data_IF_172170084288
#
_entry.id   IF_172170084288
#
_cell.length_a   1.000
_cell.length_b   1.000
_cell.length_c   1.000
_cell.angle_alpha   90.00
_cell.angle_beta   90.00
_cell.angle_gamma   90.00
#
_symmetry.space_group_name_H-M   'P 1'
#
loop_
_entity.id
_entity.type
_entity.pdbx_description
1 polymer ?
#
# COMPACT_ATOMS: atom_id res chain seq x y z
N UNK A 1 19.91 0.62 -4.14
CA UNK A 1 19.16 1.17 -2.87
C UNK A 1 18.66 -0.42 -2.29
N UNK A 2 18.81 -0.41 -1.60
CA UNK A 2 17.80 -1.63 -0.36
C UNK A 2 16.59 -0.89 -0.71
N UNK A 3 15.32 -1.64 -1.38
CA UNK A 3 14.35 -1.66 -1.83
C UNK A 3 13.35 -1.89 -0.37
N UNK A 4 12.67 -0.66 0.32
CA UNK A 4 12.03 -0.50 1.40
C UNK A 4 11.04 -1.98 0.66
N UNK A 5 10.64 -3.05 1.42
CA UNK A 5 9.79 -4.12 1.66
C UNK A 5 8.41 -3.35 1.67
N UNK A 6 7.03 -4.23 0.74
CA UNK A 6 6.21 -3.32 0.59
C UNK A 6 4.93 -3.97 1.51
N UNK A 7 4.71 -3.06 2.56
CA UNK A 7 3.70 -3.62 3.95
C UNK A 7 2.99 -2.05 4.00
N UNK A 8 1.85 -2.77 5.11
CA UNK A 8 0.84 -1.78 5.34
C UNK A 8 1.55 -0.43 5.81
N UNK A 9 2.39 -0.86 6.95
CA UNK A 9 3.19 0.40 7.65
C UNK A 9 3.93 0.61 6.59
N UNK A 10 4.70 0.11 5.83
CA UNK A 10 5.93 1.48 4.89
C UNK A 10 5.05 1.88 3.85
N UNK A 11 3.69 1.51 3.38
CA UNK A 11 2.75 1.91 2.42
C UNK A 11 2.35 3.57 3.05
N UNK A 12 2.15 3.51 4.50
CA UNK A 12 1.80 4.16 4.95
C UNK A 12 2.46 5.42 5.35
N UNK A 13 3.90 4.99 5.87
CA UNK A 13 4.88 6.03 6.14
C UNK A 13 5.09 7.01 4.59
N UNK A 14 5.31 6.25 3.16
CA UNK A 14 5.44 6.86 2.27
C UNK A 14 3.96 7.88 1.94
N UNK A 15 3.10 7.64 2.14
CA UNK A 15 1.68 8.46 1.48
C UNK A 15 1.79 9.55 2.61
N UNK A 16 2.07 9.67 3.93
CA UNK A 16 2.64 10.48 4.23
C UNK A 16 3.51 11.52 4.34
N UNK A 17 4.61 10.75 3.92
CA UNK A 17 5.78 11.56 3.37
C UNK A 17 5.65 11.98 2.04
N UNK A 18 4.70 11.33 1.16
CA UNK A 18 4.51 12.05 0.09
C UNK A 18 3.20 13.38 0.06
N UNK A 19 2.27 13.92 1.46
CA UNK A 19 1.42 14.40 1.87
C UNK A 19 2.68 15.66 2.23
N UNK A 20 3.15 15.14 2.90
CA UNK A 20 4.30 16.35 3.51
C UNK A 20 4.71 17.19 2.11
N UNK A 21 5.86 16.07 1.43
CA UNK A 21 6.47 16.49 0.01
C UNK A 21 5.06 17.89 -0.48
N UNK A 22 3.81 17.24 -1.13
CA UNK A 22 2.52 18.19 -1.62
C UNK A 22 2.49 19.64 -0.60
N UNK A 23 2.43 19.53 0.41
CA UNK A 23 2.53 20.53 1.38
C UNK A 23 3.61 21.54 1.33
N UNK A 24 5.12 21.16 1.25
CA UNK A 24 5.93 21.86 0.95
C UNK A 24 6.95 22.27 -0.32
N UNK A 25 5.78 22.49 -1.06
CA UNK A 25 5.97 22.27 -2.45
C UNK A 25 7.18 21.39 -3.50
N UNK A 26 7.78 20.29 -2.93
CA UNK A 26 8.63 19.64 -3.69
C UNK A 26 7.56 18.78 -4.60
N UNK A 27 6.56 18.01 -4.25
CA UNK A 27 5.92 17.61 -5.33
C UNK A 27 4.83 17.64 -5.77
N UNK A 28 4.76 18.25 -7.31
CA UNK A 28 3.45 18.42 -7.82
C UNK A 28 1.97 17.45 -7.51
N UNK A 29 1.13 17.96 -7.17
CA UNK A 29 -0.28 17.51 -6.09
C UNK A 29 -0.93 16.39 -7.71
N UNK A 30 -0.79 16.34 -9.13
CA UNK A 30 -0.68 15.17 -10.06
C UNK A 30 0.07 13.99 -9.67
N UNK A 31 0.63 14.53 -9.41
CA UNK A 31 2.06 13.26 -8.66
C UNK A 31 1.41 12.30 -7.82
N UNK A 32 1.25 13.25 -6.83
CA UNK A 32 0.72 12.92 -5.55
C UNK A 32 -0.36 12.02 -5.44
N UNK A 33 -1.56 12.58 -6.72
CA UNK A 33 -3.01 11.55 -6.68
C UNK A 33 -2.69 10.52 -7.21
N UNK A 34 -1.71 10.46 -8.45
CA UNK A 34 -0.98 9.30 -8.84
C UNK A 34 -0.66 7.91 -8.01
N UNK A 35 0.03 8.64 -7.02
CA UNK A 35 0.96 7.87 -6.03
C UNK A 35 -0.23 7.31 -5.25
N UNK A 36 -1.31 7.91 -4.84
CA UNK A 36 -2.44 7.66 -3.52
C UNK A 36 -3.51 6.75 -4.45
N UNK A 37 -3.78 7.30 -5.50
CA UNK A 37 -4.53 6.05 -6.45
C UNK A 37 -4.21 4.57 -6.56
N UNK A 38 -2.50 4.53 -6.87
CA UNK A 38 -1.95 3.20 -6.82
C UNK A 38 -1.87 2.83 -5.36
N UNK A 39 -1.67 3.33 -4.60
CA UNK A 39 -1.96 2.85 -2.70
C UNK A 39 -3.03 2.42 -2.53
N UNK A 40 -4.46 3.07 -2.82
CA UNK A 40 -5.96 2.65 -2.78
C UNK A 40 -5.90 1.38 -3.48
N UNK A 41 -5.39 1.14 -4.29
CA UNK A 41 -5.32 -0.03 -5.16
C UNK A 41 -4.85 -1.33 -4.91
N UNK A 42 -3.70 -1.13 -3.98
CA UNK A 42 -2.60 -2.30 -3.37
C UNK A 42 -4.03 -2.52 -2.20
N UNK A 43 -4.52 -1.58 -1.38
CA UNK A 43 -5.44 -1.97 -0.58
C UNK A 43 -6.40 -2.55 -0.71
N UNK A 44 -7.31 -2.42 -2.22
CA UNK A 44 -7.97 -2.67 -2.18
C UNK A 44 -8.10 -4.25 -2.86
N UNK A 45 -6.78 -4.79 -3.36
CA UNK A 45 -6.64 -6.00 -3.78
C UNK A 45 -6.27 -6.71 -2.73
N UNK A 46 -4.89 -6.23 -2.10
CA UNK A 46 -5.23 -7.48 -0.64
C UNK A 46 -6.30 -7.53 -0.12
N UNK A 47 -7.38 -6.56 0.38
CA UNK A 47 -7.80 -6.98 0.98
C UNK A 47 -9.36 -7.90 0.26
N UNK A 48 -9.37 -7.78 -1.27
CA UNK A 48 -10.22 -8.93 -2.19
C UNK A 48 -9.36 -10.16 -1.92
N UNK A 49 -8.09 -10.53 -2.05
CA UNK A 49 -7.49 -11.91 -2.14
C UNK A 49 -7.74 -12.01 -0.27
N UNK A 50 -7.79 -11.71 1.03
CA UNK A 50 -8.16 -12.01 2.10
C UNK A 50 -9.23 -12.29 2.04
N UNK A 51 -10.31 -11.56 1.59
CA UNK A 51 -11.90 -12.10 1.55
C UNK A 51 -11.77 -13.52 0.85
N UNK A 52 -11.61 -13.72 -0.54
CA UNK A 52 -11.34 -14.81 -1.49
C UNK A 52 -10.56 -16.10 -0.89
N UNK A 53 -9.43 -16.14 -0.01
CA UNK A 53 -9.15 -16.94 0.53
C UNK A 53 -10.12 -17.31 1.64
N UNK A 54 -10.28 -16.71 2.83
CA UNK A 54 -11.36 -16.18 3.70
C UNK A 54 -12.58 -17.64 3.19
N UNK A 55 -13.20 -16.76 2.58
CA UNK A 55 -14.14 -17.33 1.77
C UNK A 55 -14.52 -18.85 1.06
N UNK A 56 -13.28 -19.33 0.23
CA UNK A 56 -12.73 -20.65 -0.26
C UNK A 56 -12.07 -21.54 0.82
N UNK A 57 -11.88 -20.84 2.35
CA UNK A 57 -11.06 -21.83 3.09
C UNK A 57 -10.08 -22.52 2.71
N UNK A 58 -8.80 -21.46 1.85
CA UNK A 58 -8.10 -21.59 2.11
C UNK A 58 -6.97 -20.61 2.32
N UNK A 59 -5.43 -20.97 2.75
CA UNK A 59 -4.39 -20.26 3.42
C UNK A 59 -4.76 -19.08 2.51
N UNK A 60 -4.18 -17.92 3.40
CA UNK A 60 -3.78 -16.58 2.87
C UNK A 60 -2.67 -16.80 2.07
N UNK A 61 -2.25 -16.09 0.86
CA UNK A 61 -0.96 -15.90 0.13
C UNK A 61 -0.40 -15.30 1.19
N UNK A 62 1.67 -15.82 1.11
CA UNK A 62 2.05 -15.58 1.94
C UNK A 62 2.87 -13.61 1.88
N UNK A 63 2.45 -13.67 0.71
CA UNK A 63 2.70 -12.31 0.14
C UNK A 63 1.47 -11.27 1.06
N UNK A 64 0.00 -11.53 1.07
CA UNK A 64 -0.67 -10.91 1.74
C UNK A 64 -0.81 -10.77 3.19
N UNK A 65 0.18 -12.04 3.61
CA UNK A 65 0.25 -11.82 5.21
C UNK A 65 1.55 -11.04 5.58
N UNK A 66 2.74 -10.88 4.33
CA UNK A 66 3.62 -10.27 4.77
C UNK A 66 3.29 -8.79 4.68
N UNK A 67 2.24 -8.48 3.59
CA UNK A 67 2.28 -7.28 3.88
C UNK A 67 1.16 -6.77 4.70
N UNK A 68 0.03 -7.41 5.47
CA UNK A 68 -0.94 -6.85 6.71
C UNK A 68 0.08 -7.08 8.05
N UNK A 69 0.92 -7.80 7.92
CA UNK A 69 1.51 -8.26 9.51
C UNK A 69 3.04 -7.64 9.82
N UNK A 70 3.55 -7.19 9.05
CA UNK A 70 4.98 -6.74 8.89
C UNK A 70 5.36 -4.98 8.75
#
# INVERSE_FOLDING_TARGET
>A
MKQQELTAKNLKSALWETLNEVRSGKMEPGQADSVASQAREILRTTNTQLRVAQQSKRPVAVDVINFAEK
#
